data_IF_954762915500
#
_entry.id   IF_954762915500
#
_cell.length_a   1.000
_cell.length_b   1.000
_cell.length_c   1.000
_cell.angle_alpha   90.00
_cell.angle_beta   90.00
_cell.angle_gamma   90.00
#
_symmetry.space_group_name_H-M   'P 1'
#
loop_
_entity.id
_entity.type
_entity.pdbx_description
1 polymer ?
#
# COMPACT_ATOMS: atom_id res chain seq x y z
N UNK A 1 -7.05 6.94 0.22
CA UNK A 1 -7.80 6.38 -0.87
C UNK A 1 -6.81 6.88 -2.73
N UNK A 2 -7.65 8.17 -3.38
CA UNK A 2 -6.86 8.48 -4.13
C UNK A 2 -5.77 8.54 -4.61
N UNK A 3 -4.66 8.62 -3.79
CA UNK A 3 -3.57 7.73 -3.91
C UNK A 3 -2.66 6.42 -4.44
N UNK A 4 -3.84 5.50 -3.95
CA UNK A 4 -3.56 4.42 -3.98
C UNK A 4 -3.80 4.02 -5.61
N UNK A 5 -5.21 4.69 -6.16
CA UNK A 5 -5.32 4.35 -7.56
C UNK A 5 -4.54 5.22 -8.84
N UNK A 6 -4.43 6.37 -8.11
CA UNK A 6 -3.06 6.83 -8.99
C UNK A 6 -1.84 6.42 -9.37
N UNK A 7 -1.55 5.37 -8.26
CA UNK A 7 -0.41 4.91 -8.00
C UNK A 7 -0.61 3.63 -8.78
N UNK A 8 -1.23 2.74 -8.87
CA UNK A 8 -2.19 1.54 -9.57
C UNK A 8 -1.90 2.17 -10.72
N UNK A 9 -3.00 3.11 -11.48
CA UNK A 9 -2.65 3.55 -12.79
C UNK A 9 -1.06 3.85 -13.11
N UNK A 10 -0.54 4.31 -12.85
CA UNK A 10 0.67 4.71 -13.15
C UNK A 10 1.68 3.33 -12.89
N UNK A 11 1.28 2.32 -12.20
CA UNK A 11 2.31 1.05 -12.59
C UNK A 11 1.50 -0.21 -13.49
N UNK A 12 0.53 0.44 -13.85
CA UNK A 12 -0.16 -0.63 -15.42
C UNK A 12 0.05 -0.39 -16.40
N UNK A 13 0.05 1.73 -16.25
CA UNK A 13 -0.28 2.46 -17.76
C UNK A 13 0.98 3.10 -18.21
N UNK A 14 2.17 3.77 -17.13
CA UNK A 14 2.71 5.17 -17.27
C UNK A 14 4.46 4.29 -17.64
N UNK A 15 5.09 3.12 -17.30
CA UNK A 15 6.42 2.89 -17.05
C UNK A 15 6.63 1.07 -17.64
N UNK A 16 7.75 1.45 -18.64
CA UNK A 16 8.01 0.15 -18.32
C UNK A 16 9.03 -0.34 -17.28
N UNK A 17 9.22 -1.70 -17.06
CA UNK A 17 10.35 -1.87 -16.01
C UNK A 17 11.53 -1.11 -16.07
N UNK A 18 12.26 -0.63 -16.83
CA UNK A 18 13.18 0.05 -16.91
C UNK A 18 13.33 0.95 -16.12
N UNK A 19 12.45 1.65 -16.42
CA UNK A 19 12.30 3.15 -15.97
C UNK A 19 11.32 3.51 -14.45
N UNK A 20 10.86 2.15 -14.06
CA UNK A 20 10.34 1.64 -12.77
C UNK A 20 11.65 1.75 -12.01
N UNK A 21 12.76 1.23 -12.10
CA UNK A 21 14.01 0.81 -10.96
C UNK A 21 14.83 1.74 -10.87
N UNK A 22 14.33 2.90 -11.24
CA UNK A 22 15.39 4.45 -11.39
C UNK A 22 14.14 4.88 -10.25
N UNK A 23 13.31 4.42 -9.51
CA UNK A 23 12.45 5.03 -8.59
C UNK A 23 12.33 4.29 -7.33
N UNK A 24 12.20 4.82 -6.59
CA UNK A 24 12.23 4.28 -4.79
C UNK A 24 10.56 4.98 -3.98
N UNK A 25 9.13 4.26 -4.46
CA UNK A 25 8.57 4.26 -3.59
C UNK A 25 8.13 4.25 -2.61
N UNK A 26 9.06 3.22 -2.07
CA UNK A 26 8.96 2.85 -0.98
C UNK A 26 9.61 3.43 0.18
N UNK A 27 10.45 4.23 -0.27
CA UNK A 27 11.20 5.50 0.52
C UNK A 27 10.79 6.25 0.51
N UNK A 28 10.27 6.81 -0.37
CA UNK A 28 9.61 8.48 -0.31
C UNK A 28 8.41 8.16 0.44
N UNK A 29 7.27 6.71 0.51
CA UNK A 29 6.39 6.75 1.96
C UNK A 29 6.84 7.05 2.80
N UNK A 30 8.28 6.26 3.02
CA UNK A 30 8.61 6.36 4.67
C UNK A 30 9.53 7.51 4.91
N UNK A 31 9.61 8.32 3.99
CA UNK A 31 10.31 9.90 4.14
C UNK A 31 9.03 10.61 4.46
N UNK A 32 7.64 10.56 3.76
CA UNK A 32 6.53 11.48 4.17
C UNK A 32 5.49 10.66 5.77
N UNK A 33 6.35 9.85 6.15
CA UNK A 33 5.76 9.50 7.22
C UNK A 33 6.56 10.00 8.60
N UNK A 34 7.86 9.93 8.35
CA UNK A 34 8.65 10.60 8.88
C UNK A 34 8.14 12.28 9.62
N UNK A 35 8.00 12.11 10.60
CA UNK A 35 7.63 13.41 11.07
C UNK A 35 9.36 14.80 11.36
N UNK A 36 9.87 13.66 11.16
CA UNK A 36 11.55 14.19 11.30
C UNK A 36 12.34 14.21 10.06
N UNK A 37 11.59 14.14 9.17
CA UNK A 37 12.07 14.12 7.55
C UNK A 37 13.23 14.80 7.29
N UNK A 38 13.79 14.78 6.98
CA UNK A 38 15.09 15.26 6.54
C UNK A 38 16.21 14.80 5.28
N UNK A 39 17.00 15.85 5.01
CA UNK A 39 17.58 15.85 3.27
C UNK A 39 16.58 15.43 2.35
N UNK A 40 17.11 15.01 0.54
CA UNK A 40 16.84 14.98 -0.60
C UNK A 40 15.28 14.00 -0.56
N UNK A 41 14.03 14.42 -1.10
CA UNK A 41 13.30 13.88 -1.56
C UNK A 41 13.45 12.45 -2.23
N UNK A 42 13.26 11.20 -2.30
CA UNK A 42 13.79 10.11 -3.22
C UNK A 42 12.45 10.54 -4.48
N UNK A 43 13.55 10.31 -5.39
CA UNK A 43 12.90 10.38 -6.94
C UNK A 43 11.77 9.14 -7.14
N UNK A 44 10.60 9.41 -7.54
CA UNK A 44 9.31 8.84 -7.90
C UNK A 44 8.34 9.41 -8.92
N UNK A 45 7.46 8.74 -8.97
CA UNK A 45 6.12 8.72 -9.83
C UNK A 45 5.58 10.09 -9.59
N UNK A 46 4.56 10.64 -10.53
CA UNK A 46 4.02 11.70 -10.68
C UNK A 46 2.76 11.21 -10.14
N UNK A 47 2.25 10.36 -9.43
CA UNK A 47 0.91 9.72 -8.99
C UNK A 47 1.54 10.16 -7.09
N UNK A 48 2.51 10.18 -7.53
CA UNK A 48 3.61 9.82 -5.90
C UNK A 48 3.51 11.40 -5.48
N UNK A 49 3.17 12.73 -5.97
CA UNK A 49 2.30 14.05 -5.48
C UNK A 49 1.62 14.05 -4.97
N UNK A 50 0.57 13.03 -5.18
CA UNK A 50 -0.32 12.99 -4.21
C UNK A 50 -0.31 13.24 -2.44
N UNK A 51 0.63 12.33 -2.59
CA UNK A 51 0.69 11.62 -1.50
C UNK A 51 1.39 12.91 -0.27
N UNK A 52 2.07 13.77 -0.93
CA UNK A 52 2.71 15.09 -0.63
C UNK A 52 1.60 16.18 0.05
N UNK A 53 0.08 15.81 -0.02
CA UNK A 53 -0.46 16.58 0.44
C UNK A 53 -1.20 15.71 1.55
N UNK A 54 -0.89 14.75 1.69
CA UNK A 54 -1.86 13.69 2.74
C UNK A 54 -0.59 13.18 3.97
N UNK A 55 0.44 12.72 3.28
CA UNK A 55 1.79 12.34 4.35
C UNK A 55 1.86 13.00 5.22
N UNK A 56 2.94 14.48 5.62
CA UNK A 56 1.80 15.22 6.38
C UNK A 56 1.34 14.55 7.47
N UNK A 57 0.33 14.45 7.25
CA UNK A 57 -1.05 14.52 8.14
C UNK A 57 -0.69 13.11 8.67
N UNK A 58 -0.44 12.19 8.20
CA UNK A 58 0.16 10.34 8.32
C UNK A 58 0.97 10.33 9.10
N UNK A 59 1.91 11.65 9.28
CA UNK A 59 2.96 11.51 9.55
C UNK A 59 2.96 12.28 11.39
N UNK A 60 1.35 12.12 11.72
CA UNK A 60 1.62 12.59 13.45
C UNK A 60 0.02 12.13 13.39
N UNK A 61 -0.22 12.18 14.83
CA UNK A 61 -2.48 11.94 14.77
C UNK A 61 -2.41 10.63 15.39
N UNK A 62 -1.56 9.72 15.39
CA UNK A 62 -2.14 8.34 15.80
C UNK A 62 -0.29 7.76 16.74
N UNK A 63 -0.66 5.92 16.99
CA UNK A 63 0.06 5.49 18.09
C UNK A 63 1.46 4.96 17.48
N UNK A 64 2.53 4.92 17.54
CA UNK A 64 3.56 4.84 16.59
C UNK A 64 3.68 3.06 16.48
N UNK A 65 2.92 2.32 16.76
CA UNK A 65 2.70 1.17 16.48
C UNK A 65 1.44 1.46 15.38
N UNK A 66 0.01 1.50 15.21
CA UNK A 66 -0.29 1.86 14.28
C UNK A 66 0.10 2.21 13.09
N UNK A 67 0.78 3.67 12.83
CA UNK A 67 2.10 4.30 12.20
C UNK A 67 3.05 3.01 11.28
N UNK A 68 3.65 2.16 12.67
CA UNK A 68 4.57 0.94 12.18
C UNK A 68 3.48 -0.07 10.92
N UNK A 69 2.25 -0.29 11.34
CA UNK A 69 1.43 -1.16 10.99
C UNK A 69 1.48 -0.84 9.61
N UNK A 70 0.50 0.32 9.18
CA UNK A 70 0.50 0.79 7.69
C UNK A 70 1.75 1.30 6.79
N UNK A 71 2.85 1.77 7.60
CA UNK A 71 4.20 1.97 6.86
C UNK A 71 4.32 0.39 6.41
N UNK A 72 3.80 -0.76 6.98
CA UNK A 72 4.82 -1.98 6.48
C UNK A 72 3.76 -2.36 5.86
N UNK A 73 2.16 -2.15 5.38
CA UNK A 73 1.48 -3.01 4.28
C UNK A 73 1.50 -1.85 3.43
N UNK A 74 1.55 -0.26 3.35
CA UNK A 74 1.81 -0.09 2.32
C UNK A 74 2.93 -0.24 1.35
N UNK A 75 4.30 -0.43 2.01
CA UNK A 75 5.40 -0.80 1.26
C UNK A 75 5.33 -2.01 0.70
N UNK A 76 4.59 -3.19 1.69
CA UNK A 76 4.44 -4.67 1.07
C UNK A 76 3.36 -4.62 0.12
N UNK A 77 2.51 -3.49 -0.27
CA UNK A 77 1.25 -3.07 -0.97
C UNK A 77 2.36 -2.60 -2.47
N UNK A 78 2.99 -1.46 -2.30
CA UNK A 78 4.18 -0.89 -3.30
C UNK A 78 4.83 -2.67 -3.71
N UNK A 79 5.38 -2.41 -3.22
CA UNK A 79 6.82 -3.55 -4.14
C UNK A 79 5.92 -5.05 -4.26
N UNK A 80 4.76 -5.54 -3.96
CA UNK A 80 4.11 -6.31 -4.42
C UNK A 80 3.47 -6.26 -5.89
N UNK A 81 2.97 -4.98 -6.22
CA UNK A 81 2.41 -4.11 -7.00
C UNK A 81 3.52 -4.35 -8.38
N UNK A 82 5.02 -3.82 -7.94
CA UNK A 82 5.83 -3.40 -8.69
C UNK A 82 5.90 -5.03 -9.43
N UNK A 83 6.44 -5.86 -8.34
CA UNK A 83 6.83 -7.12 -8.74
C UNK A 83 6.07 -8.27 -9.73
N UNK A 84 4.31 -7.55 -9.68
CA UNK A 84 3.15 -7.86 -10.66
C UNK A 84 3.21 -7.30 -12.34
N UNK A 85 3.40 -6.00 -11.81
CA UNK A 85 4.08 -5.12 -13.14
C UNK A 85 5.22 -5.73 -13.74
N UNK A 86 6.16 -6.08 -13.31
CA UNK A 86 7.39 -6.54 -14.09
C UNK A 86 7.14 -8.37 -14.45
N UNK A 87 6.31 -8.81 -13.61
CA UNK A 87 5.81 -10.32 -14.15
C UNK A 87 4.73 -10.25 -15.25
N UNK A 88 4.15 -9.37 -15.36
CA UNK A 88 2.97 -9.22 -16.57
C UNK A 88 3.81 -8.85 -17.78
N UNK A 89 4.83 -8.52 -17.84
CA UNK A 89 5.98 -8.33 -19.03
C UNK A 89 6.34 -9.97 -18.92
N UNK A 90 6.65 -10.95 -18.68
CA UNK A 90 7.13 -11.68 -19.10
C UNK A 90 6.26 -13.52 -18.66
N UNK A 91 5.21 -13.37 -18.06
CA UNK A 91 4.35 -14.35 -17.96
C UNK A 91 3.15 -14.07 -17.02
N UNK A 92 2.14 -15.01 -17.40
CA UNK A 92 0.71 -15.06 -17.19
C UNK A 92 0.70 -15.68 -15.60
N UNK A 93 0.43 -15.29 -14.89
CA UNK A 93 0.62 -16.26 -13.20
C UNK A 93 -0.83 -17.32 -13.51
N UNK A 94 -0.29 -18.66 -12.51
CA UNK A 94 -1.07 -19.68 -11.93
C UNK A 94 -2.19 -19.01 -11.65
N UNK A 95 -3.46 -19.63 -10.69
CA UNK A 95 -4.14 -18.94 -10.50
C UNK A 95 -4.03 -18.85 -8.62
N UNK A 96 -2.90 -19.65 -8.05
CA UNK A 96 -2.56 -19.56 -6.80
C UNK A 96 -1.78 -18.19 -6.55
N UNK A 97 -1.17 -18.13 -7.40
CA UNK A 97 0.17 -16.91 -7.32
C UNK A 97 -0.47 -15.65 -7.88
N UNK A 98 -1.87 -15.76 -8.50
CA UNK A 98 -2.25 -14.66 -8.89
C UNK A 98 -3.29 -14.40 -7.29
N UNK A 99 -4.16 -15.17 -6.99
CA UNK A 99 -4.37 -14.76 -5.66
C UNK A 99 -3.83 -14.43 -4.53
N UNK A 100 -2.57 -14.91 -4.03
CA UNK A 100 -1.36 -14.52 -3.57
C UNK A 100 -1.36 -13.12 -3.47
N UNK A 101 -1.00 -13.07 -4.84
CA UNK A 101 -0.29 -11.46 -5.06
C UNK A 101 -1.78 -10.86 -4.66
N UNK A 102 -2.67 -11.34 -5.47
CA UNK A 102 -3.72 -10.25 -5.27
C UNK A 102 -4.52 -9.13 -4.39
N UNK A 103 -4.48 -10.32 -2.85
CA UNK A 103 -4.44 -9.79 -1.56
C UNK A 103 -3.65 -9.04 -0.81
N UNK A 104 -2.60 -9.02 -1.25
CA UNK A 104 -1.46 -7.86 -1.37
C UNK A 104 -1.79 -6.79 -2.17
N UNK A 105 -1.96 -6.63 -3.38
CA UNK A 105 -1.50 -5.43 -4.51
C UNK A 105 -3.26 -5.01 -4.31
N UNK A 106 -3.60 -5.41 -4.10
CA UNK A 106 -5.27 -4.71 -3.66
C UNK A 106 -5.48 -3.48 -3.08
N UNK A 107 -4.39 -3.00 -2.28
CA UNK A 107 -4.33 -1.55 -1.67
C UNK A 107 -5.46 -1.36 -0.62
N UNK A 108 -6.03 -3.19 0.28
CA UNK A 108 -6.71 -2.99 1.04
C UNK A 108 -6.32 -3.16 2.24
N UNK A 109 -5.02 -3.50 2.84
CA UNK A 109 -4.33 -4.03 3.78
C UNK A 109 -4.29 -2.10 4.41
N UNK A 110 -3.64 -1.48 3.40
CA UNK A 110 -2.82 -0.22 4.00
C UNK A 110 -4.42 0.62 4.31
N UNK A 111 -5.36 0.96 3.67
CA UNK A 111 -6.68 0.86 3.83
C UNK A 111 -7.24 1.18 5.00
N UNK A 112 -7.43 -0.15 5.43
CA UNK A 112 -7.61 -0.97 6.88
C UNK A 112 -6.67 -0.05 7.79
N UNK A 113 -5.55 -0.07 7.83
CA UNK A 113 -4.65 0.16 9.09
C UNK A 113 -4.78 1.74 9.05
N UNK A 114 -5.78 2.47 8.43
CA UNK A 114 -6.03 3.81 8.35
C UNK A 114 -7.28 3.65 9.10
N UNK A 115 -7.64 2.93 9.81
CA UNK A 115 -9.21 2.83 10.27
C UNK A 115 -8.92 3.81 12.01
N UNK A 116 -8.11 3.34 12.48
CA UNK A 116 -6.82 3.62 13.85
C UNK A 116 -7.16 5.08 13.97
N UNK A 117 -6.31 5.53 12.54
CA UNK A 117 -6.53 7.24 12.57
C UNK A 117 -7.56 8.08 12.08
N UNK A 118 -8.36 7.51 11.29
CA UNK A 118 -9.73 8.29 11.23
C UNK A 118 -10.56 7.83 12.46
N UNK A 119 -10.72 7.40 12.55
CA UNK A 119 -11.56 7.26 13.96
C UNK A 119 -11.16 7.87 15.15
N UNK A 120 -9.89 7.82 15.24
CA UNK A 120 -9.13 8.83 16.31
C UNK A 120 -8.85 7.46 17.53
N UNK A 121 -8.36 6.61 17.16
CA UNK A 121 -8.54 5.59 18.66
C UNK A 121 -6.73 4.73 18.17
N UNK A 122 -6.61 4.62 19.24
CA UNK A 122 -5.21 3.95 20.00
C UNK A 122 -5.70 2.56 19.76
N UNK A 123 -4.37 1.50 18.79
CA UNK A 123 -4.86 0.24 18.86
C UNK A 123 -3.72 -0.04 19.05
N UNK A 124 -3.19 -1.17 20.45
CA UNK A 124 -2.29 -1.63 20.58
C UNK A 124 -1.61 -2.70 19.83
N UNK A 125 -0.31 -2.96 20.08
CA UNK A 125 0.24 -3.87 19.02
C UNK A 125 -0.02 -5.64 19.24
N UNK A 126 -0.40 -5.81 20.25
CA UNK A 126 -1.33 -6.87 21.10
C UNK A 126 -2.35 -7.28 20.38
N UNK A 127 -3.47 -6.24 20.26
CA UNK A 127 -4.55 -6.31 19.75
C UNK A 127 -4.52 -6.08 17.86
N UNK A 128 -3.77 -5.40 17.20
CA UNK A 128 -3.47 -5.45 16.11
C UNK A 128 -2.73 -7.05 15.64
N UNK A 129 -1.79 -7.20 16.39
CA UNK A 129 -1.70 -8.74 15.69
C UNK A 129 -2.40 -10.17 16.49
N UNK A 130 -3.20 -9.54 16.91
CA UNK A 130 -4.36 -10.29 17.66
C UNK A 130 -5.23 -11.56 16.71
N UNK A 131 -4.88 -12.93 16.53
CA UNK A 131 -5.71 -13.83 15.70
C UNK A 131 -6.90 -13.51 14.73
N UNK A 132 -7.71 -13.08 15.83
CA UNK A 132 -9.22 -12.83 15.42
C UNK A 132 -8.93 -11.54 14.70
N UNK A 133 -8.29 -10.61 14.92
CA UNK A 133 -8.13 -9.10 13.80
C UNK A 133 -7.45 -9.45 12.88
N UNK A 134 -6.27 -10.08 12.67
CA UNK A 134 -5.62 -10.82 11.49
C UNK A 134 -6.36 -11.41 10.57
N UNK A 135 -7.55 -12.49 11.06
CA UNK A 135 -8.70 -13.50 10.66
C UNK A 135 -9.72 -12.52 9.96
N UNK A 136 -9.72 -11.74 10.82
CA UNK A 136 -10.89 -10.76 10.09
C UNK A 136 -10.37 -9.51 8.78
N UNK A 137 -8.77 -9.48 8.97
CA UNK A 137 -8.48 -8.26 7.78
C UNK A 137 -8.41 -9.13 6.81
N UNK A 138 -7.42 -10.07 6.97
CA UNK A 138 -7.79 -11.60 5.63
C UNK A 138 -9.16 -11.44 4.99
N UNK A 139 -10.03 -11.71 5.65
CA UNK A 139 -11.29 -12.17 5.18
C UNK A 139 -11.98 -10.69 4.21
N UNK A 140 -11.99 -9.80 4.81
CA UNK A 140 -12.11 -8.32 4.47
C UNK A 140 -11.66 -8.51 3.59
N UNK A 141 -10.41 -8.46 3.18
CA UNK A 141 -9.82 -8.45 1.94
C UNK A 141 -9.94 -9.26 0.61
N UNK A 142 -10.18 -10.72 1.17
CA UNK A 142 -10.57 -11.45 0.16
C UNK A 142 -11.88 -10.99 -0.52
N UNK A 143 -12.92 -10.54 0.57
CA UNK A 143 -14.08 -10.45 -0.23
C UNK A 143 -14.00 -9.39 -1.19
N UNK A 144 -13.31 -8.30 -0.87
CA UNK A 144 -13.12 -7.18 -1.31
C UNK A 144 -12.37 -7.49 -3.07
N UNK A 145 -11.19 -8.62 -2.73
CA UNK A 145 -10.35 -9.23 -3.92
C UNK A 145 -11.61 -9.98 -4.88
N UNK A 146 -12.38 -10.58 -4.13
CA UNK A 146 -13.83 -11.28 -5.16
C UNK A 146 -14.71 -10.67 -6.02
N UNK A 147 -14.84 -9.42 -4.84
CA UNK A 147 -15.77 -7.73 -5.74
C UNK A 147 -15.27 -7.40 -6.89
N UNK A 148 -14.09 -7.25 -6.56
CA UNK A 148 -13.44 -6.30 -7.87
C UNK A 148 -13.12 -6.96 -8.72
N UNK A 149 -12.55 -8.13 -8.85
CA UNK A 149 -12.21 -9.16 -9.80
C UNK A 149 -13.42 -9.55 -10.67
N UNK A 150 -14.52 -9.61 -9.84
CA UNK A 150 -16.23 -10.24 -10.40
C UNK A 150 -16.42 -8.81 -11.18
N UNK A 151 -16.58 -7.44 -10.67
CA UNK A 151 -17.10 -6.41 -10.94
C UNK A 151 -15.77 -5.03 -11.10
N UNK A 152 -14.81 -5.20 -12.11
CA UNK A 152 -14.09 -4.59 -12.37
C UNK A 152 -14.73 -2.50 -13.08
N UNK A 153 -13.89 -1.41 -12.65
CA UNK A 153 -14.43 -0.18 -12.61
C UNK A 153 -13.60 0.19 -13.52
#
# INVERSE_FOLDING_TARGET
MAWFFAFDDDVDSFLTSEEFVKQDPSAFVKHWLDPNRSGPEPYVLPSCIIYRTVGPKLAVGWSNESKAQFQKTTVEYIDCLMEVSKQREKYLPSLGEYIEGRIINIGVYPTLDLISYAADIEVSDEVLRHESVQTIRYHIVRIICLWVSTFPW
#
